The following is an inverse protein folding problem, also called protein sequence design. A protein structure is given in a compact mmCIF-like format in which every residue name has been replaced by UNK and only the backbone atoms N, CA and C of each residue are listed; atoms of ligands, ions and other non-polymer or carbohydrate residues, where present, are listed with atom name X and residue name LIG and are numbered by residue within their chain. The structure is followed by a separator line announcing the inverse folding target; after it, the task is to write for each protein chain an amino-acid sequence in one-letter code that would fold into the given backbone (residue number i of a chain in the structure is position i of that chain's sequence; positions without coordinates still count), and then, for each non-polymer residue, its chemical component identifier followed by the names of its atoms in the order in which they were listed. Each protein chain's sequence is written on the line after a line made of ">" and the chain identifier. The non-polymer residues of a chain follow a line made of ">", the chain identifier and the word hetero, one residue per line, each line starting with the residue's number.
data_IF_145690814255
#
_entry.id   IF_145690814255
#
_cell.length_a   1.000
_cell.length_b   1.000
_cell.length_c   1.000
_cell.angle_alpha   90.00
_cell.angle_beta   90.00
_cell.angle_gamma   90.00
#
_symmetry.space_group_name_H-M   'P 1'
#
loop_
_entity.id
_entity.type
_entity.pdbx_description
1 polymer ?
#
# COMPACT_ATOMS: atom_id res chain seq x y z
N UNK A 1 0.65 -12.04 4.25
CA UNK A 1 1.79 -12.66 4.48
C UNK A 1 2.17 -11.35 5.29
N UNK A 2 2.86 -11.75 6.60
CA UNK A 2 3.99 -10.86 7.02
C UNK A 2 5.11 -11.42 7.21
N UNK A 3 5.73 -10.36 7.31
CA UNK A 3 7.35 -9.99 7.57
C UNK A 3 7.61 -8.77 8.15
N UNK A 4 8.93 -8.77 8.58
CA UNK A 4 9.60 -7.81 9.57
C UNK A 4 9.58 -6.55 8.83
N UNK A 5 9.36 -6.27 7.29
CA UNK A 5 9.46 -5.10 6.86
C UNK A 5 8.09 -4.43 6.78
N UNK A 6 7.08 -5.92 7.21
CA UNK A 6 5.40 -5.09 7.04
C UNK A 6 4.38 -5.39 8.22
N UNK A 7 5.39 -6.26 9.61
CA UNK A 7 4.90 -6.43 10.62
C UNK A 7 3.99 -5.80 11.64
N UNK A 8 4.93 -4.49 12.32
CA UNK A 8 4.33 -3.53 12.85
C UNK A 8 3.13 -2.81 12.33
N UNK A 9 2.71 -2.48 10.87
CA UNK A 9 1.74 -1.98 10.32
C UNK A 9 0.52 -2.81 10.26
N UNK A 10 0.97 -4.09 10.21
CA UNK A 10 0.22 -5.53 10.35
C UNK A 10 -0.56 -5.32 11.89
N UNK A 11 0.10 -5.68 12.72
CA UNK A 11 -0.11 -5.75 13.79
C UNK A 11 -1.18 -4.69 14.71
N UNK A 12 -0.53 -3.57 14.46
CA UNK A 12 -1.15 -2.05 14.76
C UNK A 12 -2.75 -2.08 14.36
N UNK A 13 -2.49 -2.54 12.66
CA UNK A 13 -4.25 -2.55 12.24
C UNK A 13 -4.81 -3.74 12.58
N UNK A 14 -4.30 -4.68 12.94
CA UNK A 14 -5.13 -6.19 13.33
C UNK A 14 -5.70 -5.83 14.61
N UNK A 15 -4.76 -5.41 15.49
CA UNK A 15 -4.88 -5.31 17.01
C UNK A 15 -5.52 -3.82 17.46
N UNK A 16 -5.79 -3.48 16.10
CA UNK A 16 -6.54 -1.85 16.39
C UNK A 16 -8.04 -1.81 17.06
N UNK A 17 -8.07 -1.27 18.73
CA UNK A 17 -9.56 -1.32 19.12
C UNK A 17 -9.89 0.90 19.66
N UNK A 18 -10.78 0.27 18.72
CA UNK A 18 -11.26 1.82 19.08
C UNK A 18 -11.68 2.30 20.43
N UNK A 19 -11.78 1.24 21.10
CA UNK A 19 -12.37 2.03 22.83
C UNK A 19 -11.06 1.86 23.52
N UNK A 20 -10.05 1.75 23.05
CA UNK A 20 -8.53 2.03 23.98
C UNK A 20 -8.24 3.54 23.38
N UNK A 21 -8.38 4.39 24.38
CA UNK A 21 -8.24 5.76 23.78
C UNK A 21 -6.77 6.10 23.67
N UNK A 22 -5.82 5.54 24.06
CA UNK A 22 -4.28 5.74 24.18
C UNK A 22 -3.88 5.49 22.47
N UNK A 23 -4.73 4.56 21.52
CA UNK A 23 -4.55 4.79 20.36
C UNK A 23 -5.09 5.76 19.50
N UNK A 24 -3.71 6.12 18.67
CA UNK A 24 -4.05 7.28 17.87
C UNK A 24 -5.15 7.03 16.77
N UNK A 25 -5.97 8.44 16.87
CA UNK A 25 -7.38 8.78 16.35
C UNK A 25 -7.12 8.30 14.62
N UNK A 26 -6.22 9.20 14.27
CA UNK A 26 -5.59 9.43 12.78
C UNK A 26 -4.31 8.74 13.04
N UNK A 27 -4.13 8.04 11.86
CA UNK A 27 -2.94 7.24 11.70
C UNK A 27 -2.90 7.06 10.08
N UNK A 28 -1.46 6.94 9.45
CA UNK A 28 -1.53 6.84 7.86
C UNK A 28 -0.15 5.55 7.70
N UNK A 29 -0.44 4.87 6.62
CA UNK A 29 0.40 3.33 6.30
C UNK A 29 0.88 4.45 4.95
N UNK A 30 2.52 4.35 5.13
CA UNK A 30 3.29 4.88 3.88
C UNK A 30 3.83 3.72 3.85
N UNK A 31 4.10 3.52 2.09
CA UNK A 31 4.52 2.27 1.98
C UNK A 31 4.73 2.58 0.00
N UNK A 32 5.56 1.99 -0.31
CA UNK A 32 5.82 1.74 -2.15
C UNK A 32 4.45 1.08 -2.92
N UNK A 33 3.94 1.65 -4.12
CA UNK A 33 3.02 0.91 -4.57
C UNK A 33 2.97 -1.04 -4.58
N UNK A 34 1.85 -0.91 -4.27
CA UNK A 34 1.53 -2.75 -4.63
C UNK A 34 2.47 -3.41 -3.20
N UNK A 35 2.60 -3.00 -2.22
CA UNK A 35 3.30 -3.19 -0.69
C UNK A 35 2.15 -3.57 0.13
N UNK A 36 0.65 -3.14 -0.43
CA UNK A 36 -0.44 -4.13 0.54
C UNK A 36 -0.94 -3.07 1.33
N UNK A 37 -0.79 -1.69 1.00
CA UNK A 37 -1.59 -0.64 2.44
C UNK A 37 -3.13 -0.92 1.88
N UNK A 38 -3.53 -1.12 0.68
CA UNK A 38 -5.31 -1.44 0.37
C UNK A 38 -5.43 -2.64 1.32
N UNK A 39 -4.85 -3.53 0.75
CA UNK A 39 -5.06 -4.94 1.75
C UNK A 39 -4.82 -4.56 3.60
N UNK A 40 -4.26 -4.00 3.72
CA UNK A 40 -4.53 -3.15 5.55
C UNK A 40 -5.61 -2.67 5.61
N UNK A 41 -5.70 -1.40 4.56
CA UNK A 41 -7.11 -0.21 4.79
C UNK A 41 -8.65 -0.99 4.99
N UNK A 42 -8.43 -2.22 4.00
CA UNK A 42 -9.54 -3.06 4.07
C UNK A 42 -9.94 -3.88 5.44
N UNK A 43 -8.58 -4.35 5.73
CA UNK A 43 -8.33 -5.11 7.07
C UNK A 43 -9.27 -4.49 8.14
N UNK A 44 -8.66 -3.18 8.11
CA UNK A 44 -9.02 -2.13 9.65
C UNK A 44 -10.68 -1.81 8.74
N UNK A 45 -11.20 -1.57 7.52
CA UNK A 45 -12.60 -1.15 7.20
C UNK A 45 -13.69 -1.99 7.87
N UNK A 46 -13.00 -3.51 7.67
CA UNK A 46 -13.85 -4.41 7.83
C UNK A 46 -14.26 -4.92 9.71
N UNK A 47 -12.49 -4.29 10.46
CA UNK A 47 -12.80 -4.78 11.84
C UNK A 47 -13.71 -3.16 12.51
N UNK A 48 -13.64 -2.28 11.96
CA UNK A 48 -14.03 -0.88 12.47
C UNK A 48 -15.60 -0.17 11.68
N UNK A 49 -15.92 -0.69 10.63
CA UNK A 49 -17.24 -0.36 9.43
C UNK A 49 -16.56 0.77 9.20
N UNK A 50 -15.14 0.95 8.97
CA UNK A 50 -14.74 2.46 8.27
C UNK A 50 -15.36 2.15 6.54
N UNK A 51 -15.42 3.85 6.84
CA UNK A 51 -15.94 4.05 5.21
C UNK A 51 -14.85 4.54 4.44
N UNK A 52 -14.45 3.78 3.13
CA UNK A 52 -13.44 4.80 2.13
C UNK A 52 -13.77 6.10 1.64
N UNK A 53 -13.20 6.79 1.20
CA UNK A 53 -13.77 8.16 1.00
C UNK A 53 -13.10 8.11 -0.51
N UNK A 54 -13.80 8.78 -1.28
CA UNK A 54 -13.02 8.78 -2.62
C UNK A 54 -13.18 10.24 -2.63
N UNK A 55 -12.10 10.93 -2.72
CA UNK A 55 -11.95 12.55 -2.95
C UNK A 55 -12.34 13.07 -4.06
N UNK A 56 -12.32 12.50 -4.96
CA UNK A 56 -12.78 13.13 -6.60
C UNK A 56 -14.27 12.85 -6.24
N UNK A 57 -14.86 12.07 -5.93
CA UNK A 57 -16.36 12.13 -5.96
C UNK A 57 -16.67 13.52 -4.84
N UNK A 58 -15.92 13.88 -4.05
CA UNK A 58 -16.74 14.71 -2.64
C UNK A 58 -16.57 16.11 -3.08
N UNK A 59 -16.16 16.45 -4.29
CA UNK A 59 -15.75 18.14 -4.52
C UNK A 59 -17.44 18.49 -5.24
N UNK A 60 -18.61 18.23 -4.99
CA UNK A 60 -19.69 18.63 -5.53
C UNK A 60 -21.00 18.30 -4.44
N UNK A 61 -20.12 17.57 -3.16
CA UNK A 61 -21.22 17.23 -1.87
C UNK A 61 -20.78 17.90 -0.88
N UNK A 62 -22.28 18.10 -0.08
CA UNK A 62 -22.49 18.43 1.13
C UNK A 62 -21.70 18.31 2.00
N UNK A 63 -20.31 17.98 2.52
CA UNK A 63 -19.34 17.65 2.86
C UNK A 63 -20.06 17.66 4.80
N UNK A 64 -20.60 18.69 5.34
CA UNK A 64 -21.12 18.55 6.78
C UNK A 64 -21.85 17.73 6.81
N UNK A 65 -22.72 17.21 5.86
CA UNK A 65 -23.85 16.53 6.16
C UNK A 65 -23.30 15.12 5.84
N UNK A 66 -22.14 14.99 4.75
CA UNK A 66 -21.87 13.63 4.68
C UNK A 66 -20.89 13.42 5.15
N UNK A 67 -20.17 13.90 6.32
CA UNK A 67 -18.90 13.47 6.90
C UNK A 67 -19.73 13.43 8.29
N UNK A 68 -19.77 12.01 9.18
CA UNK A 68 -20.76 12.16 10.10
C UNK A 68 -19.76 12.14 11.72
N UNK A 69 -20.13 12.44 12.68
CA UNK A 69 -19.51 12.74 14.08
C UNK A 69 -19.07 11.13 14.55
N UNK A 70 -17.84 10.66 14.60
CA UNK A 70 -17.45 9.89 15.59
C UNK A 70 -17.08 8.21 14.64
N UNK A 71 -17.41 8.58 13.24
CA UNK A 71 -17.50 7.41 12.52
C UNK A 71 -15.95 7.52 11.94
N UNK A 72 -15.82 5.95 11.54
CA UNK A 72 -14.55 5.91 10.88
C UNK A 72 -13.66 5.57 9.62
N UNK A 73 -12.97 6.75 8.88
CA UNK A 73 -13.08 7.02 7.77
C UNK A 73 -11.44 6.64 6.67
N UNK A 74 -11.37 6.31 5.65
CA UNK A 74 -9.83 5.56 5.30
C UNK A 74 -10.45 6.47 3.36
N UNK A 75 -8.85 7.25 3.81
CA UNK A 75 -8.42 8.02 2.62
C UNK A 75 -7.28 7.79 2.09
N UNK A 76 -7.37 7.15 0.31
CA UNK A 76 -6.05 6.27 0.18
C UNK A 76 -5.30 7.00 -0.91
N UNK A 77 -3.89 7.11 -0.78
CA UNK A 77 -2.81 7.85 -1.85
C UNK A 77 -3.16 9.20 -1.88
N UNK A 78 -2.89 9.52 -0.99
CA UNK A 78 -2.83 11.21 -0.43
C UNK A 78 -2.42 12.27 -1.25
N UNK A 79 -0.88 11.31 -1.06
CA UNK A 79 0.03 11.91 -2.58
C UNK A 79 -0.25 12.15 -3.73
N UNK A 80 -1.26 11.50 -4.03
CA UNK A 80 -1.49 11.47 -5.10
C UNK A 80 -2.83 12.49 -5.60
N UNK A 81 -3.28 13.18 -4.61
CA UNK A 81 -4.95 14.17 -4.91
C UNK A 81 -3.86 15.24 -4.77
N UNK A 82 -4.59 16.39 -6.21
CA UNK A 82 -4.15 17.38 -6.07
C UNK A 82 -4.79 18.24 -5.53
N UNK A 83 -6.38 18.35 -4.93
CA UNK A 83 -6.80 19.10 -4.45
C UNK A 83 -6.46 19.23 -3.15
N UNK A 84 -5.32 19.65 -2.83
CA UNK A 84 -5.33 20.15 -1.07
C UNK A 84 -6.22 20.66 -0.22
N UNK A 85 -6.96 21.96 -0.87
CA UNK A 85 -8.20 22.33 0.29
C UNK A 85 -8.84 21.16 0.25
N UNK A 86 -9.32 20.80 -0.62
CA UNK A 86 -10.63 19.68 -0.48
C UNK A 86 -10.21 18.55 0.95
N UNK A 87 -9.11 18.13 0.72
CA UNK A 87 -8.58 17.34 1.72
C UNK A 87 -8.29 17.82 2.69
N UNK A 88 -7.83 19.68 3.09
CA UNK A 88 -7.78 19.90 4.29
C UNK A 88 -9.21 19.97 4.90
N UNK A 89 -10.29 20.79 3.97
CA UNK A 89 -11.69 20.76 4.95
C UNK A 89 -11.98 19.35 5.18
N UNK A 90 -11.96 17.89 4.40
CA UNK A 90 -12.32 17.03 4.68
C UNK A 90 -11.67 16.41 6.11
N UNK A 91 -10.55 16.55 6.16
CA UNK A 91 -9.79 16.35 7.43
C UNK A 91 -10.32 17.12 8.81
N UNK A 92 -10.66 18.16 8.47
CA UNK A 92 -10.79 19.16 9.17
C UNK A 92 -12.36 18.87 9.72
N UNK A 93 -13.21 18.65 9.06
CA UNK A 93 -14.28 18.09 9.60
C UNK A 93 -14.64 16.63 10.39
N UNK A 94 -13.68 15.73 9.92
CA UNK A 94 -13.70 14.56 10.52
C UNK A 94 -12.86 14.63 12.37
N UNK A 95 -12.53 15.76 12.02
CA UNK A 95 -11.44 16.33 13.31
C UNK A 95 -12.57 16.67 14.41
N UNK A 96 -12.99 17.62 14.08
CA UNK A 96 -14.43 18.55 14.34
C UNK A 96 -15.29 17.32 15.04
N UNK A 97 -15.55 16.52 14.11
CA UNK A 97 -16.94 15.65 14.53
C UNK A 97 -16.27 14.27 15.14
N UNK A 98 -14.74 14.39 15.65
CA UNK A 98 -14.42 13.65 16.71
C UNK A 98 -14.17 11.96 16.03
N UNK A 99 -14.08 11.98 14.67
CA UNK A 99 -14.15 11.02 13.29
C UNK A 99 -12.93 10.18 13.64
N UNK A 100 -12.14 8.91 13.60
CA UNK A 100 -11.32 8.07 12.88
C UNK A 100 -10.44 7.92 11.50
N UNK A 101 -9.42 8.48 11.28
CA UNK A 101 -8.88 8.58 9.81
C UNK A 101 -8.16 7.86 9.79
N UNK A 102 -8.44 6.94 8.62
CA UNK A 102 -6.79 5.83 8.25
C UNK A 102 -6.25 6.71 7.10
N UNK A 103 -5.49 7.23 7.18
CA UNK A 103 -4.70 7.37 5.48
C UNK A 103 -3.31 6.74 4.96
N UNK A 104 -3.40 6.37 3.13
CA UNK A 104 -2.45 5.76 3.02
C UNK A 104 -1.76 6.50 1.81
N UNK A 105 -0.29 6.40 1.74
CA UNK A 105 0.35 7.31 0.90
C UNK A 105 1.59 6.18 0.18
N UNK A 106 2.11 7.06 -0.68
CA UNK A 106 3.60 6.06 -1.57
C UNK A 106 4.94 6.54 -0.74
N UNK A 107 4.66 7.73 -0.15
CA UNK A 107 5.70 8.17 0.81
C UNK A 107 5.69 8.92 1.77
N UNK A 108 6.33 8.93 2.70
CA UNK A 108 6.35 9.20 4.40
C UNK A 108 5.34 10.51 4.05
N UNK A 109 4.55 10.74 5.09
CA UNK A 109 3.79 12.21 5.18
C UNK A 109 4.89 13.29 5.26
N UNK A 110 5.99 13.44 5.95
CA UNK A 110 6.54 14.58 5.97
C UNK A 110 7.62 15.16 4.74
N UNK A 111 7.36 13.83 3.54
CA UNK A 111 7.93 14.12 2.71
C UNK A 111 7.00 14.42 1.36
N UNK A 112 5.66 14.32 1.70
CA UNK A 112 4.33 14.64 0.51
C UNK A 112 4.54 16.08 -0.27
N UNK A 113 5.66 16.78 0.49
CA UNK A 113 5.43 18.16 -0.62
C UNK A 113 4.19 19.10 -0.95
N UNK A 114 3.30 19.06 0.40
CA UNK A 114 1.92 19.78 0.26
C UNK A 114 2.70 21.32 0.23
N UNK A 115 1.63 22.14 -0.51
CA UNK A 115 1.74 23.19 -0.83
C UNK A 115 1.18 24.21 0.44
N UNK A 116 0.11 23.39 1.05
CA UNK A 116 -0.95 24.69 1.80
C UNK A 116 -0.25 23.69 3.43
N UNK A 117 0.63 25.19 4.11
CA UNK A 117 0.96 24.69 5.21
C UNK A 117 0.30 24.18 6.93
N UNK A 118 -0.98 24.80 6.81
CA UNK A 118 -1.94 23.91 7.61
C UNK A 118 -2.36 22.41 7.09
N UNK A 119 -2.45 22.16 6.44
CA UNK A 119 -2.53 20.37 6.06
C UNK A 119 -0.77 20.02 6.39
N UNK A 120 0.17 20.40 5.95
CA UNK A 120 1.20 19.83 6.10
C UNK A 120 1.44 19.60 7.64
N UNK A 121 1.02 20.86 8.27
CA UNK A 121 1.42 20.82 10.01
C UNK A 121 0.50 19.83 10.53
N UNK A 122 -0.86 19.38 9.88
CA UNK A 122 -1.84 18.34 10.52
C UNK A 122 -1.36 17.22 10.09
N UNK A 123 -0.55 16.41 8.97
CA UNK A 123 -0.15 15.47 8.47
C UNK A 123 1.12 14.91 9.26
N UNK A 124 1.98 16.01 9.95
CA UNK A 124 3.35 15.98 10.73
C UNK A 124 2.60 15.23 12.10
N UNK A 125 1.72 15.40 12.40
CA UNK A 125 0.86 15.06 14.02
C UNK A 125 -0.41 13.62 13.95
N UNK A 126 -0.14 13.59 12.40
CA UNK A 126 -0.65 11.92 12.20
C UNK A 126 0.11 11.03 12.62
N UNK A 127 -0.12 9.75 13.21
CA UNK A 127 0.65 8.56 13.62
C UNK A 127 0.88 7.73 12.35
N UNK A 128 2.51 7.57 12.41
CA UNK A 128 2.79 7.19 10.73
C UNK A 128 3.20 5.92 11.24
N UNK A 129 2.89 4.74 10.70
CA UNK A 129 3.16 3.59 10.03
C UNK A 129 3.84 3.33 8.63
N UNK A 130 5.21 2.28 8.51
CA UNK A 130 6.00 2.73 7.34
C UNK A 130 5.83 1.05 6.92
N UNK A 131 6.20 0.76 5.92
CA UNK A 131 6.12 -0.77 5.18
C UNK A 131 7.48 -0.53 4.40
N UNK A 132 8.47 -1.16 4.84
CA UNK A 132 9.62 -1.23 3.93
C UNK A 132 10.09 -2.17 3.01
N UNK A 133 10.88 -1.60 1.97
CA UNK A 133 11.16 -2.61 1.43
C UNK A 133 11.47 -4.54 1.44
N UNK A 134 10.92 -5.23 1.28
CA UNK A 134 10.93 -6.77 1.02
C UNK A 134 12.02 -7.18 1.64
N UNK A 135 11.75 -7.96 2.48
CA UNK A 135 13.20 -9.09 2.68
C UNK A 135 12.82 -10.45 1.46
N UNK A 136 14.35 -11.31 1.44
CA UNK A 136 14.65 -11.78 0.08
C UNK A 136 13.58 -13.59 0.57
N UNK A 137 12.80 -13.36 1.71
CA UNK A 137 12.13 -14.50 2.43
C UNK A 137 10.91 -14.12 1.56
N UNK A 138 10.30 -12.99 2.31
CA UNK A 138 9.17 -12.01 1.23
C UNK A 138 9.15 -12.28 0.06
N UNK A 139 10.48 -11.53 -0.83
CA UNK A 139 10.12 -11.98 -1.99
C UNK A 139 10.15 -13.26 -2.43
N UNK A 140 10.50 -14.25 -2.37
CA UNK A 140 10.29 -15.60 -2.58
C UNK A 140 8.89 -15.98 -2.52
N UNK A 141 8.47 -15.65 -0.98
CA UNK A 141 7.26 -16.12 -1.12
C UNK A 141 6.10 -15.42 -1.75
N UNK A 142 6.28 -14.33 -1.65
CA UNK A 142 5.84 -13.42 -3.05
C UNK A 142 5.46 -13.72 -4.48
N UNK A 143 6.96 -14.12 -5.24
CA UNK A 143 6.63 -15.06 -6.34
C UNK A 143 6.16 -16.41 -6.32
N UNK A 144 6.47 -16.93 -5.31
CA UNK A 144 5.52 -18.42 -5.28
C UNK A 144 4.41 -18.56 -5.43
N UNK A 145 3.97 -17.18 -4.41
CA UNK A 145 2.44 -17.66 -4.59
C UNK A 145 1.96 -16.48 -6.09
N UNK A 146 2.40 -15.81 -6.41
CA UNK A 146 2.26 -15.34 -7.45
C UNK A 146 1.77 -15.72 -9.11
N UNK A 147 3.26 -16.98 -8.90
CA UNK A 147 3.07 -17.82 -9.83
C UNK A 147 2.43 -18.87 -9.71
N UNK A 148 2.12 -19.71 -8.21
CA UNK A 148 0.74 -20.15 -7.72
C UNK A 148 -0.35 -19.69 -8.48
N UNK A 149 -0.79 -18.37 -8.02
CA UNK A 149 -1.78 -18.00 -8.54
C UNK A 149 -2.49 -18.38 -9.91
N UNK A 150 -1.60 -18.33 -10.56
CA UNK A 150 -1.64 -18.09 -12.66
C UNK A 150 -1.25 -19.82 -12.79
N UNK A 151 -1.64 -20.60 -11.91
CA UNK A 151 -1.31 -22.07 -12.40
C UNK A 151 0.00 -22.46 -13.02
N UNK A 152 2.08 -21.32 -12.51
CA UNK A 152 2.29 -21.83 -13.43
C UNK A 152 3.40 -22.46 -12.61
N UNK A 153 4.11 -24.15 -12.86
CA UNK A 153 4.63 -24.62 -11.85
C UNK A 153 6.31 -23.77 -12.44
N UNK A 154 7.05 -23.61 -11.14
CA UNK A 154 7.88 -22.78 -11.05
C UNK A 154 9.25 -23.62 -10.30
N UNK A 155 10.32 -24.50 -10.31
CA UNK A 155 11.15 -24.56 -9.99
C UNK A 155 11.60 -23.53 -8.81
N UNK A 156 11.86 -23.89 -7.39
CA UNK A 156 12.79 -23.35 -6.37
C UNK A 156 13.82 -22.48 -6.95
N UNK A 157 14.84 -23.82 -7.75
CA UNK A 157 15.95 -23.02 -8.09
C UNK A 157 16.10 -21.93 -9.25
N UNK A 158 14.23 -21.53 -9.79
CA UNK A 158 14.27 -20.40 -10.40
C UNK A 158 14.03 -19.40 -9.74
N UNK A 159 13.28 -19.24 -8.37
CA UNK A 159 12.90 -18.72 -7.35
C UNK A 159 13.78 -18.02 -6.42
N UNK A 160 14.86 -19.00 -6.74
CA UNK A 160 15.70 -18.55 -5.73
C UNK A 160 16.94 -17.74 -6.51
N UNK A 161 17.17 -17.86 -7.99
CA UNK A 161 18.03 -17.48 -8.73
C UNK A 161 17.05 -15.73 -9.25
N UNK A 162 15.94 -15.47 -9.51
CA UNK A 162 15.41 -14.61 -9.39
C UNK A 162 15.30 -13.24 -8.07
N UNK A 163 15.12 -14.24 -6.60
CA UNK A 163 15.31 -13.71 -5.43
C UNK A 163 16.71 -12.63 -5.38
N UNK A 164 17.61 -13.04 -5.83
CA UNK A 164 19.07 -12.53 -5.96
C UNK A 164 19.09 -11.45 -7.68
N UNK A 165 18.44 -11.63 -8.09
CA UNK A 165 19.00 -10.65 -9.25
C UNK A 165 17.66 -9.54 -9.70
N UNK A 166 16.59 -9.57 -8.52
CA UNK A 166 15.75 -8.63 -8.71
C UNK A 166 15.91 -7.41 -7.76
N UNK A 167 15.28 -6.49 -7.99
CA UNK A 167 15.08 -4.72 -7.36
C UNK A 167 14.16 -5.71 -5.80
N UNK A 168 14.72 -4.94 -4.89
CA UNK A 168 14.34 -5.05 -3.79
C UNK A 168 13.13 -4.55 -3.24
N UNK A 169 12.23 -4.55 -4.50
CA UNK A 169 10.78 -3.41 -4.34
C UNK A 169 9.57 -4.53 -4.84
N UNK A 170 8.39 -3.94 -4.62
CA UNK A 170 7.07 -5.09 -4.70
C UNK A 170 6.76 -4.86 -6.06
N UNK A 171 6.85 -4.06 -7.34
CA UNK A 171 6.75 -3.59 -8.33
C UNK A 171 7.33 -4.43 -9.04
N UNK A 172 8.88 -4.50 -8.79
CA UNK A 172 9.58 -5.96 -9.84
C UNK A 172 9.22 -7.41 -9.40
N UNK A 173 8.58 -7.62 -8.08
CA UNK A 173 8.06 -9.13 -8.52
C UNK A 173 6.93 -9.37 -8.74
N UNK A 174 5.84 -8.28 -8.93
CA UNK A 174 5.41 -8.02 -9.66
C UNK A 174 5.15 -8.51 -11.06
N UNK A 175 6.24 -7.25 -11.63
CA UNK A 175 6.38 -7.25 -13.15
C UNK A 175 7.11 -8.40 -14.00
N UNK A 176 7.94 -9.23 -12.93
CA UNK A 176 8.94 -10.28 -13.32
C UNK A 176 8.00 -11.48 -13.77
N UNK A 177 6.61 -11.61 -12.79
CA UNK A 177 6.18 -12.70 -12.52
C UNK A 177 5.17 -12.61 -14.15
N UNK A 178 4.45 -11.34 -14.34
CA UNK A 178 3.80 -10.43 -15.50
C UNK A 178 4.65 -11.08 -16.89
N UNK A 179 5.52 -10.88 -16.79
CA UNK A 179 6.60 -10.91 -18.33
C UNK A 179 7.09 -12.84 -18.05
N UNK A 180 6.72 -13.09 -17.28
CA UNK A 180 7.82 -14.27 -16.84
C UNK A 180 6.40 -15.32 -17.58
N UNK A 181 5.06 -14.70 -17.78
CA UNK A 181 3.88 -15.72 -17.81
C UNK A 181 3.73 -15.36 -19.02
N UNK A 182 3.64 -14.36 -19.88
CA UNK A 182 3.43 -14.17 -20.86
C UNK A 182 4.79 -14.54 -22.54
N UNK A 183 5.63 -14.37 -21.72
CA UNK A 183 6.71 -14.85 -22.38
C UNK A 183 6.89 -17.00 -22.61
N UNK A 184 6.59 -17.22 -21.22
CA UNK A 184 6.32 -18.74 -20.88
C UNK A 184 4.93 -19.31 -21.87
N UNK A 185 4.00 -18.76 -22.13
CA UNK A 185 2.28 -19.06 -22.85
C UNK A 185 3.27 -18.70 -24.51
N UNK A 186 4.03 -17.19 -24.54
CA UNK A 186 3.92 -17.15 -26.21
C UNK A 186 5.12 -18.42 -26.94
N UNK A 187 6.15 -18.27 -26.36
CA UNK A 187 7.12 -19.55 -26.63
C UNK A 187 6.96 -20.86 -26.32
N UNK A 188 5.74 -21.26 -25.32
CA UNK A 188 5.26 -22.43 -25.28
C UNK A 188 6.35 -23.08 -24.48
N UNK A 189 6.80 -22.47 -23.47
CA UNK A 189 8.34 -23.36 -22.94
C UNK A 189 7.63 -22.85 -21.09
N UNK A 190 8.58 -23.86 -20.52
CA UNK A 190 8.61 -23.67 -18.64
C UNK A 190 9.35 -22.34 -18.67
N UNK A 191 9.08 -21.78 -17.22
CA UNK A 191 9.77 -20.62 -17.26
C UNK A 191 11.18 -21.44 -16.23
N UNK A 192 12.37 -21.11 -16.97
CA UNK A 192 13.75 -21.56 -16.64
C UNK A 192 14.62 -20.96 -16.10
N UNK A 193 15.67 -21.17 -15.41
CA UNK A 193 16.92 -20.00 -15.10
C UNK A 193 17.53 -19.31 -16.94
N UNK A 194 17.39 -19.73 -17.87
CA UNK A 194 17.94 -19.55 -18.95
C UNK A 194 16.72 -18.07 -19.17
N UNK A 195 15.39 -18.68 -19.31
CA UNK A 195 14.36 -17.53 -19.89
C UNK A 195 14.26 -16.53 -18.44
N UNK A 196 14.96 -16.69 -17.02
CA UNK A 196 14.26 -15.48 -16.28
C UNK A 196 15.82 -14.62 -16.76
N UNK A 197 16.81 -14.97 -17.22
CA UNK A 197 18.17 -14.11 -17.22
C UNK A 197 17.69 -13.41 -18.71
N UNK A 198 17.32 -14.46 -20.08
CA UNK A 198 16.86 -13.31 -21.10
C UNK A 198 15.98 -12.24 -20.51
N UNK A 199 14.99 -12.61 -19.89
CA UNK A 199 13.87 -11.26 -19.27
C UNK A 199 14.32 -10.22 -18.49
N UNK A 200 14.99 -10.58 -17.49
CA UNK A 200 16.17 -9.64 -16.54
C UNK A 200 17.16 -8.92 -17.08
N UNK A 201 17.81 -9.05 -18.47
CA UNK A 201 18.43 -8.35 -19.23
C UNK A 201 17.98 -7.40 -19.99
N UNK A 202 16.79 -7.31 -20.12
CA UNK A 202 15.97 -7.13 -21.09
C UNK A 202 14.54 -5.67 -20.19
N UNK A 203 14.50 -6.40 -18.64
CA UNK A 203 13.74 -5.30 -18.08
C UNK A 203 14.68 -4.50 -18.26
N UNK A 204 14.04 -2.64 -18.24
CA UNK A 204 14.63 -1.67 -17.72
C UNK A 204 14.78 -1.49 -16.37
N UNK A 205 16.04 -1.56 -15.94
CA UNK A 205 16.49 -1.40 -14.39
C UNK A 205 15.31 0.07 -13.83
N UNK A 206 14.31 0.38 -13.58
CA UNK A 206 13.87 1.63 -13.55
C UNK A 206 14.39 1.91 -12.04
N UNK A 207 15.49 2.83 -12.24
CA UNK A 207 16.27 3.51 -10.72
C UNK A 207 15.16 4.34 -9.93
#
# INVERSE_FOLDING_TARGET
>A
MVSPCNKEAFEFVKNYDSSNETLPKNFAISAPKLAGKSYLANIWCKKVGAEFLNLADLKNINLIKFIKAKKFYIIEDIDEFKNQELLLQVFNLIQEKLGYLMLTSTVNLNQVGLKIKDLNSRLRNVFQLEINSPDDDLIKMLLTKNFAAKQLKVEGRVINFLTQNLHRDFASIFDITRLLEFYSLEKKRNITIPLAKEILGNYPLTD
#
